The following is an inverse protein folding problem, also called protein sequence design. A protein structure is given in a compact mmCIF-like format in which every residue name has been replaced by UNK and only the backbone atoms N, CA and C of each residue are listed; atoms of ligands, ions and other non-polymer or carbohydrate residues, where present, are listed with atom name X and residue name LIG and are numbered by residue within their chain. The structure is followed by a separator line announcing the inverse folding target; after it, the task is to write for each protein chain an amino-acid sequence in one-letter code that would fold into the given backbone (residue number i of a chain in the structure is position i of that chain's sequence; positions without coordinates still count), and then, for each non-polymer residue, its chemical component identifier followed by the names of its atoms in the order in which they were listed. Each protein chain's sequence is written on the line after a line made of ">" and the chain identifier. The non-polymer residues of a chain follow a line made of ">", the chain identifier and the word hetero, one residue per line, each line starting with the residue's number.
data_IF_945125445480
#
_entry.id   IF_945125445480
#
_cell.length_a   1.000
_cell.length_b   1.000
_cell.length_c   1.000
_cell.angle_alpha   90.00
_cell.angle_beta   90.00
_cell.angle_gamma   90.00
#
_symmetry.space_group_name_H-M   'P 1'
#
loop_
_entity.id
_entity.type
_entity.pdbx_description
1 polymer ?
#
# COMPACT_ATOMS: atom_id res chain seq x y z
N UNK A 1 -3.44 13.68 4.97
CA UNK A 1 -2.78 13.75 6.21
C UNK A 1 -2.93 15.61 6.56
N UNK A 2 -2.73 16.51 5.57
CA UNK A 2 -1.99 17.80 5.59
C UNK A 2 -3.53 18.11 6.20
N UNK A 3 -4.94 18.13 5.77
CA UNK A 3 -5.88 18.66 6.44
C UNK A 3 -6.32 17.91 7.97
N UNK A 4 -5.88 17.04 8.48
CA UNK A 4 -6.03 16.32 9.65
C UNK A 4 -5.13 17.51 10.97
N UNK A 5 -3.61 17.26 9.95
CA UNK A 5 -2.67 18.37 11.01
C UNK A 5 -3.37 19.78 11.49
N UNK A 6 -4.17 20.43 10.25
CA UNK A 6 -4.60 21.88 10.52
C UNK A 6 -5.81 21.67 10.99
N UNK A 7 -6.94 20.33 11.27
CA UNK A 7 -8.22 20.43 11.87
C UNK A 7 -7.56 20.57 13.30
N UNK A 8 -6.28 19.63 13.77
CA UNK A 8 -5.75 19.32 15.38
C UNK A 8 -5.42 20.55 15.42
N UNK A 9 -4.58 21.11 15.09
CA UNK A 9 -4.01 22.69 15.21
C UNK A 9 -4.74 24.03 15.95
N UNK A 10 -5.82 24.05 14.75
CA UNK A 10 -7.09 24.84 14.91
C UNK A 10 -8.01 24.68 16.31
N UNK A 11 -8.00 22.83 16.44
CA UNK A 11 -9.21 22.79 17.67
C UNK A 11 -7.91 22.77 19.19
N UNK A 12 -6.49 22.24 18.61
CA UNK A 12 -6.02 22.71 20.18
C UNK A 12 -5.73 24.24 20.43
N UNK A 13 -5.53 25.09 19.61
CA UNK A 13 -6.09 26.65 19.42
C UNK A 13 -6.93 27.11 20.35
N UNK A 14 -8.03 26.49 19.87
CA UNK A 14 -9.43 26.88 20.45
C UNK A 14 -9.49 26.88 21.76
N UNK A 15 -8.80 25.97 22.52
CA UNK A 15 -8.37 25.31 23.79
C UNK A 15 -7.63 25.52 24.54
N UNK A 16 -7.04 26.84 23.56
CA UNK A 16 -6.13 27.36 24.62
C UNK A 16 -4.52 26.96 24.77
N UNK A 17 -4.53 26.26 23.77
CA UNK A 17 -3.25 25.41 23.51
C UNK A 17 -1.90 26.72 23.36
N UNK A 18 -0.67 26.29 23.60
CA UNK A 18 0.40 27.16 22.83
C UNK A 18 0.79 27.05 21.56
N UNK A 19 0.11 27.70 20.88
CA UNK A 19 0.85 27.24 19.26
C UNK A 19 2.31 26.88 18.83
N UNK A 20 3.18 27.36 19.49
CA UNK A 20 4.41 26.81 18.80
C UNK A 20 4.61 25.40 19.47
N UNK A 21 3.95 25.00 20.95
CA UNK A 21 4.14 23.63 21.15
C UNK A 21 3.10 22.78 20.42
N UNK A 22 2.05 23.19 19.60
CA UNK A 22 1.45 22.34 18.86
C UNK A 22 2.01 22.43 18.07
N UNK A 23 2.39 23.56 16.96
CA UNK A 23 3.26 23.05 15.88
C UNK A 23 4.67 21.97 16.44
N UNK A 24 5.62 22.30 16.94
CA UNK A 24 6.08 21.18 17.53
C UNK A 24 5.77 19.86 17.90
N UNK A 25 4.55 19.95 18.38
CA UNK A 25 3.88 18.44 18.57
C UNK A 25 3.54 17.60 17.06
N UNK A 26 3.27 18.41 16.05
CA UNK A 26 3.05 18.04 14.93
C UNK A 26 4.42 18.04 14.24
N UNK A 27 4.97 18.66 14.09
CA UNK A 27 6.41 18.23 13.73
C UNK A 27 7.24 17.11 14.11
N UNK A 28 6.90 16.57 15.44
CA UNK A 28 7.54 14.99 15.87
C UNK A 28 6.58 13.74 15.85
N UNK A 29 5.05 14.49 15.05
CA UNK A 29 4.31 13.35 14.66
C UNK A 29 5.04 12.82 13.91
N UNK A 30 5.21 10.83 14.14
CA UNK A 30 5.36 10.09 13.14
C UNK A 30 4.80 9.40 12.15
N UNK A 31 3.46 9.88 12.29
CA UNK A 31 2.10 9.48 11.85
C UNK A 31 1.24 7.93 12.24
N UNK A 32 -0.15 8.03 11.88
CA UNK A 32 -0.41 6.46 12.02
C UNK A 32 -0.36 5.51 11.34
N UNK A 33 -0.40 4.38 12.57
CA UNK A 33 -0.05 2.88 11.74
C UNK A 33 -0.97 3.02 10.73
N UNK A 34 -1.13 1.73 9.65
CA UNK A 34 -1.58 1.32 7.87
C UNK A 34 -1.60 2.71 7.92
N UNK A 35 -1.53 3.94 7.57
CA UNK A 35 -1.44 5.54 7.11
C UNK A 35 -0.32 5.93 6.08
N UNK A 36 0.00 5.23 4.99
CA UNK A 36 1.01 5.45 4.23
C UNK A 36 2.24 5.15 5.06
N UNK A 37 1.93 4.22 6.04
CA UNK A 37 3.67 3.77 6.83
C UNK A 37 4.56 2.74 6.22
N UNK A 38 5.36 3.77 5.91
CA UNK A 38 6.83 3.29 5.56
C UNK A 38 6.77 1.82 6.34
N UNK A 39 6.96 0.08 5.88
CA UNK A 39 6.97 -0.99 6.09
C UNK A 39 8.59 -0.97 6.52
N UNK A 40 8.83 -0.85 5.07
CA UNK A 40 10.81 -1.27 5.45
C UNK A 40 10.79 -1.26 4.01
N UNK A 41 12.75 -1.01 3.57
CA UNK A 41 13.37 -0.99 2.08
C UNK A 41 14.38 -2.12 2.15
N UNK A 42 14.50 -2.42 0.72
CA UNK A 42 15.47 -3.31 0.46
C UNK A 42 15.75 -3.11 -0.96
N UNK A 43 17.18 -3.25 -1.15
CA UNK A 43 18.14 -3.07 -2.37
C UNK A 43 19.35 -1.97 -1.33
N UNK A 44 19.86 -0.94 -2.48
CA UNK A 44 20.50 0.16 -2.62
C UNK A 44 20.38 1.14 -1.57
N UNK A 45 20.99 2.17 -1.61
CA UNK A 45 21.15 3.38 -0.67
C UNK A 45 20.15 4.54 -1.08
N UNK A 46 20.32 4.35 -2.25
CA UNK A 46 20.19 5.22 -3.68
C UNK A 46 17.99 5.31 -3.63
N UNK A 47 17.66 6.43 -3.39
CA UNK A 47 15.93 6.01 -3.59
C UNK A 47 15.56 5.24 -5.20
N UNK A 48 16.29 5.98 -6.11
CA UNK A 48 16.57 4.83 -7.91
C UNK A 48 16.46 3.49 -7.50
N UNK A 49 17.61 3.11 -6.33
CA UNK A 49 17.71 1.97 -6.35
C UNK A 49 17.29 0.98 -5.38
N UNK A 50 16.41 1.72 -4.43
CA UNK A 50 15.88 1.06 -3.23
C UNK A 50 14.54 0.97 -3.52
N UNK A 51 13.77 -0.36 -3.33
CA UNK A 51 12.30 -0.68 -3.56
C UNK A 51 11.94 -0.26 -2.08
N UNK A 52 11.03 0.33 -1.75
CA UNK A 52 9.98 1.17 -0.68
C UNK A 52 8.67 0.07 -0.79
N UNK A 53 8.41 -0.64 0.55
CA UNK A 53 7.24 -0.74 0.76
C UNK A 53 6.28 -0.32 1.68
N UNK A 54 5.03 0.29 1.69
CA UNK A 54 3.83 1.18 2.25
C UNK A 54 3.17 -0.05 2.51
N UNK A 55 2.33 0.60 3.75
CA UNK A 55 1.10 -0.39 4.11
C UNK A 55 0.02 1.07 4.47
N UNK A 56 -1.19 1.11 4.34
CA UNK A 56 -2.24 2.04 4.28
C UNK A 56 -3.61 1.03 4.37
N UNK A 57 -4.42 1.71 5.40
CA UNK A 57 -5.92 1.18 5.78
C UNK A 57 -6.56 1.44 4.52
N UNK A 58 -6.53 1.96 3.45
CA UNK A 58 -7.38 2.27 2.08
C UNK A 58 -8.25 1.08 1.96
N UNK A 59 -9.57 1.18 2.34
CA UNK A 59 -10.77 -0.07 1.77
C UNK A 59 -11.64 0.88 0.90
N UNK A 60 -12.04 1.53 0.42
CA UNK A 60 -13.09 2.12 -0.21
C UNK A 60 -12.10 2.79 -1.49
N UNK A 61 -12.71 2.93 -2.71
CA UNK A 61 -11.98 3.69 -4.15
C UNK A 61 -11.02 4.64 -3.69
N UNK A 62 -12.45 5.83 -3.41
CA UNK A 62 -11.22 7.55 -3.03
C UNK A 62 -10.20 6.87 -2.37
N UNK A 63 -10.22 6.08 -1.03
CA UNK A 63 -9.36 6.30 -0.07
C UNK A 63 -7.95 5.72 -1.25
N UNK A 64 -8.16 4.58 -2.02
CA UNK A 64 -6.97 4.07 -2.92
C UNK A 64 -6.48 5.26 -3.77
N UNK A 65 -7.48 5.37 -4.38
CA UNK A 65 -6.92 6.57 -5.50
C UNK A 65 -6.20 7.85 -4.74
N UNK A 66 -6.73 8.04 -3.33
CA UNK A 66 -6.05 9.04 -2.98
C UNK A 66 -4.59 8.35 -2.06
N UNK A 67 -4.17 7.60 -2.08
CA UNK A 67 -3.27 6.77 -1.83
C UNK A 67 -2.52 6.59 -2.78
N UNK A 68 -2.54 6.28 -4.13
CA UNK A 68 -1.78 6.02 -4.92
C UNK A 68 -1.36 7.39 -5.53
N UNK A 69 -2.17 8.47 -5.26
CA UNK A 69 -1.47 9.66 -5.65
C UNK A 69 -0.30 10.31 -4.90
N UNK A 70 -0.61 9.69 -3.80
CA UNK A 70 0.42 10.06 -2.21
C UNK A 70 1.92 9.03 -3.07
N UNK A 71 1.71 7.63 -3.27
CA UNK A 71 2.64 7.13 -4.52
C UNK A 71 3.30 7.47 -5.39
N UNK A 72 2.63 8.13 -5.92
CA UNK A 72 2.79 8.68 -7.25
C UNK A 72 3.66 9.99 -7.19
N UNK A 73 3.61 11.03 -6.46
CA UNK A 73 4.00 11.98 -5.66
C UNK A 73 5.18 11.42 -5.19
N UNK A 74 5.37 10.55 -4.58
CA UNK A 74 6.78 10.35 -3.89
C UNK A 74 7.57 9.23 -5.01
N UNK A 75 7.34 9.45 -6.26
CA UNK A 75 7.95 8.33 -7.35
C UNK A 75 8.44 9.25 -7.66
N UNK A 76 7.83 10.76 -8.11
CA UNK A 76 8.28 11.41 -9.30
C UNK A 76 9.21 12.38 -8.09
N UNK A 77 9.14 12.76 -6.75
CA UNK A 77 10.30 13.06 -5.88
C UNK A 77 11.82 12.73 -5.94
N UNK A 78 11.64 11.11 -6.11
CA UNK A 78 12.37 10.59 -5.57
C UNK A 78 13.18 9.90 -7.10
N UNK A 79 13.03 10.50 -8.33
CA UNK A 79 13.57 10.29 -9.41
C UNK A 79 12.70 9.51 -10.13
N UNK A 80 11.68 8.95 -10.23
CA UNK A 80 11.14 7.88 -11.47
C UNK A 80 10.62 6.44 -10.62
N UNK A 81 10.39 5.43 -10.90
CA UNK A 81 10.29 4.28 -10.35
C UNK A 81 8.62 3.71 -11.11
N UNK A 82 8.04 2.17 -10.67
CA UNK A 82 6.61 1.94 -10.66
C UNK A 82 6.10 1.64 -9.21
N UNK A 83 4.72 1.78 -9.45
CA UNK A 83 4.16 1.77 -8.28
C UNK A 83 3.00 0.54 -8.85
N UNK A 84 3.43 -0.51 -7.61
CA UNK A 84 2.82 -1.81 -7.42
C UNK A 84 2.22 -1.76 -6.13
N UNK A 85 0.80 -1.80 -6.62
CA UNK A 85 -0.52 -1.95 -5.48
C UNK A 85 -0.98 -3.42 -5.48
N UNK A 86 -1.23 -3.43 -3.76
CA UNK A 86 -1.26 -4.90 -3.25
C UNK A 86 -2.35 -4.94 -2.90
N UNK A 87 -3.22 -5.19 -3.11
CA UNK A 87 -4.99 -5.42 -2.76
C UNK A 87 -5.99 -5.89 -2.27
N UNK A 88 -6.27 -5.62 -1.08
CA UNK A 88 -7.33 -7.19 -0.24
C UNK A 88 -8.83 -6.39 -0.34
N UNK A 89 -9.50 -6.46 -1.03
CA UNK A 89 -10.91 -6.78 -0.93
C UNK A 89 -11.66 -6.47 0.81
N UNK A 90 -12.34 -5.96 1.41
CA UNK A 90 -12.80 -6.19 2.52
C UNK A 90 -14.38 -6.04 2.62
N UNK A 91 -15.23 -7.39 2.73
CA UNK A 91 -16.68 -7.78 2.86
C UNK A 91 -16.68 -8.35 1.54
N UNK A 92 -17.84 -8.98 1.62
CA UNK A 92 -18.08 -9.51 0.14
C UNK A 92 -19.20 -8.84 -0.27
N UNK A 93 -19.83 -7.93 0.48
CA UNK A 93 -20.92 -7.29 -0.16
C UNK A 93 -20.49 -5.64 -0.16
N UNK A 94 -19.58 -5.33 0.11
CA UNK A 94 -18.89 -4.37 -0.66
C UNK A 94 -18.07 -4.72 -1.71
N UNK A 95 -16.71 -5.52 -1.85
CA UNK A 95 -16.61 -6.08 -3.29
C UNK A 95 -17.86 -6.65 -4.05
N UNK A 96 -18.95 -6.87 -3.67
CA UNK A 96 -20.00 -7.08 -4.72
C UNK A 96 -20.25 -5.29 -5.45
N UNK A 97 -20.54 -4.48 -4.56
CA UNK A 97 -21.22 -3.31 -4.59
C UNK A 97 -19.85 -2.02 -5.35
N UNK A 98 -18.97 -2.45 -4.70
CA UNK A 98 -18.07 -1.46 -5.39
C UNK A 98 -16.84 -2.13 -6.29
N UNK A 99 -17.15 -3.18 -6.70
CA UNK A 99 -15.71 -3.94 -7.53
C UNK A 99 -15.80 -3.37 -8.88
N UNK A 100 -16.00 -2.12 -9.73
CA UNK A 100 -16.15 -1.55 -10.55
C UNK A 100 -15.00 -0.32 -10.79
N UNK A 101 -15.59 0.26 -9.55
CA UNK A 101 -14.75 1.63 -8.80
C UNK A 101 -13.84 1.14 -8.47
N UNK A 102 -13.72 -0.21 -7.62
CA UNK A 102 -12.24 -0.43 -6.75
C UNK A 102 -10.70 -0.54 -7.90
N UNK A 103 -11.46 -1.17 -9.10
CA UNK A 103 -10.68 -1.41 -10.74
C UNK A 103 -10.62 -0.18 -10.79
N UNK A 104 -11.37 0.64 -11.13
CA UNK A 104 -10.77 2.19 -12.06
C UNK A 104 -9.66 3.12 -10.31
N UNK A 105 -10.09 2.64 -9.87
CA UNK A 105 -9.20 3.27 -8.53
C UNK A 105 -7.50 3.19 -8.19
N UNK A 106 -7.84 1.62 -9.16
CA UNK A 106 -6.44 0.48 -8.87
C UNK A 106 -5.64 0.84 -9.91
N UNK A 107 -6.21 1.25 -11.33
CA UNK A 107 -5.78 1.73 -12.46
C UNK A 107 -4.87 2.73 -12.82
N UNK A 108 -4.15 3.82 -11.12
CA UNK A 108 -3.31 4.53 -11.00
C UNK A 108 -2.49 4.58 -10.50
N UNK A 109 -2.08 2.91 -10.66
CA UNK A 109 -1.18 2.07 -10.09
C UNK A 109 -0.42 1.63 -11.57
N UNK A 110 1.35 1.57 -11.35
CA UNK A 110 1.41 0.66 -12.76
C UNK A 110 1.51 -0.91 -12.89
N UNK A 111 1.20 -1.55 -11.73
CA UNK A 111 0.92 -2.96 -11.63
C UNK A 111 0.48 -3.22 -10.53
N UNK A 112 -0.98 -4.28 -10.98
CA UNK A 112 -1.43 -4.59 -9.41
C UNK A 112 -1.78 -6.06 -9.16
N UNK A 113 -1.76 -6.10 -8.29
CA UNK A 113 -2.00 -7.03 -7.24
C UNK A 113 -3.06 -7.11 -6.55
N UNK A 114 -4.49 -8.23 -7.21
CA UNK A 114 -5.67 -8.26 -6.39
C UNK A 114 -5.52 -9.53 -5.47
N UNK A 115 -5.18 -9.64 -4.17
CA UNK A 115 -5.88 -10.81 -3.16
C UNK A 115 -7.37 -11.43 -3.07
N UNK A 116 -7.60 -12.39 -2.29
CA UNK A 116 -9.00 -12.38 -2.29
C UNK A 116 -9.58 -11.96 -0.95
N UNK A 117 -10.90 -11.79 -1.02
CA UNK A 117 -11.62 -11.05 -0.31
C UNK A 117 -11.79 -11.68 1.10
N UNK A 118 -11.37 -10.48 2.23
CA UNK A 118 -11.10 -10.65 3.45
C UNK A 118 -13.01 -10.66 4.15
N UNK A 119 -13.35 -11.53 4.23
CA UNK A 119 -14.92 -11.81 4.64
C UNK A 119 -14.84 -11.03 5.94
N UNK A 120 -14.13 -10.67 6.80
CA UNK A 120 -14.04 -10.41 8.58
C UNK A 120 -15.20 -11.19 9.26
N UNK A 121 -16.92 -10.47 9.39
CA UNK A 121 -18.52 -11.01 9.82
C UNK A 121 -18.78 -11.68 9.08
N UNK A 122 -18.31 -11.67 7.68
CA UNK A 122 -19.23 -12.34 6.40
C UNK A 122 -19.07 -13.16 5.66
N UNK A 123 -20.53 -13.77 5.08
CA UNK A 123 -19.90 -15.09 5.05
C UNK A 123 -19.65 -15.09 3.00
N UNK A 124 -19.09 -16.13 2.92
CA UNK A 124 -18.81 -15.76 1.25
C UNK A 124 -19.77 -15.65 0.73
N UNK A 125 -20.04 -14.90 -0.21
CA UNK A 125 -21.06 -14.51 -1.50
C UNK A 125 -20.58 -15.40 -2.71
N UNK A 126 -21.53 -15.90 -3.24
CA UNK A 126 -21.64 -16.64 -4.88
C UNK A 126 -20.96 -15.63 -5.79
N UNK A 127 -20.42 -16.25 -6.39
CA UNK A 127 -19.77 -15.06 -7.59
C UNK A 127 -18.82 -13.50 -6.85
N UNK A 128 -18.76 -13.89 -5.79
CA UNK A 128 -17.75 -12.47 -5.20
C UNK A 128 -16.15 -13.10 -4.81
N UNK A 129 -15.60 -12.68 -5.34
CA UNK A 129 -13.97 -13.10 -5.33
C UNK A 129 -13.07 -11.24 -5.22
N UNK A 130 -12.04 -11.74 -5.20
CA UNK A 130 -11.09 -10.53 -6.00
C UNK A 130 -10.84 -10.49 -6.93
N UNK A 131 -10.94 -11.53 -7.80
CA UNK A 131 -11.35 -11.77 -9.14
C UNK A 131 -12.30 -10.95 -9.86
N UNK A 132 -13.55 -10.60 -8.88
CA UNK A 132 -14.25 -9.56 -9.53
C UNK A 132 -13.83 -7.98 -9.15
N UNK A 133 -12.78 -7.90 -8.95
CA UNK A 133 -11.87 -6.50 -8.78
C UNK A 133 -11.06 -6.30 -10.00
N UNK A 134 -10.34 -7.50 -9.86
CA UNK A 134 -9.19 -7.60 -10.81
C UNK A 134 -9.63 -7.68 -12.54
N UNK A 135 -10.76 -8.08 -12.59
CA UNK A 135 -11.50 -7.87 -13.99
C UNK A 135 -11.81 -6.29 -14.98
N UNK A 136 -12.25 -5.26 -13.54
CA UNK A 136 -12.27 -4.28 -13.80
C UNK A 136 -10.80 -3.48 -13.99
N UNK A 137 -9.93 -3.46 -13.52
CA UNK A 137 -8.34 -3.11 -13.85
C UNK A 137 -7.94 -3.37 -15.25
N UNK A 138 -7.37 -1.78 -15.86
CA UNK A 138 -7.35 -2.31 -16.77
C UNK A 138 -5.94 -1.94 -17.07
N UNK A 139 -4.37 -1.41 -16.05
CA UNK A 139 -3.56 -1.86 -16.49
C UNK A 139 -3.09 -3.11 -15.95
N UNK A 140 -1.54 -3.70 -16.09
CA UNK A 140 -1.22 -4.99 -15.32
C UNK A 140 -1.63 -5.59 -14.27
N UNK A 141 -2.04 -6.48 -14.32
CA UNK A 141 -3.49 -7.22 -12.96
C UNK A 141 -2.88 -8.46 -13.19
N UNK A 142 -2.54 -8.66 -11.80
CA UNK A 142 -2.54 -10.07 -11.11
C UNK A 142 -3.84 -10.83 -9.87
N UNK A 143 -4.40 -11.78 -10.45
CA UNK A 143 -5.61 -12.25 -8.85
C UNK A 143 -4.50 -13.43 -8.25
N UNK A 144 -4.46 -13.08 -7.42
CA UNK A 144 -3.32 -13.69 -5.85
C UNK A 144 -4.59 -14.37 -4.88
N UNK A 145 -5.84 -15.72 -4.94
CA UNK A 145 -6.17 -16.27 -4.46
C UNK A 145 -5.41 -16.66 -3.08
N UNK A 146 -3.99 -17.25 -3.55
CA UNK A 146 -3.31 -17.64 -2.65
C UNK A 146 -2.50 -16.45 -1.68
N UNK A 147 -3.04 -16.09 -0.88
CA UNK A 147 -2.34 -15.58 0.43
C UNK A 147 -0.56 -16.03 0.83
N UNK A 148 -0.79 -16.81 0.95
CA UNK A 148 0.86 -17.53 1.35
C UNK A 148 1.77 -16.76 0.38
N UNK A 149 1.13 -17.04 -0.98
CA UNK A 149 2.67 -17.13 -2.07
C UNK A 149 2.79 -15.26 -2.67
N UNK A 150 1.46 -15.04 -1.43
CA UNK A 150 1.59 -13.44 -2.16
C UNK A 150 2.97 -12.45 -2.05
N UNK A 151 3.44 -12.78 -1.07
CA UNK A 151 4.77 -12.05 -0.31
C UNK A 151 5.79 -12.32 -1.90
N UNK A 152 6.27 -13.79 -2.01
CA UNK A 152 7.18 -13.77 -3.13
C UNK A 152 7.08 -13.51 -4.52
N UNK A 153 5.22 -13.23 -4.70
CA UNK A 153 5.23 -13.22 -6.00
C UNK A 153 5.03 -11.68 -6.53
N UNK A 154 4.88 -10.51 -5.12
CA UNK A 154 4.90 -9.12 -5.50
C UNK A 154 6.88 -9.08 -5.05
N UNK A 155 7.24 -9.27 -4.85
CA UNK A 155 8.94 -9.38 -4.48
C UNK A 155 9.55 -9.97 -5.71
N UNK A 156 8.81 -10.69 -6.39
CA UNK A 156 9.32 -10.95 -8.08
C UNK A 156 9.25 -10.37 -8.77
N UNK A 157 8.07 -9.46 -8.86
CA UNK A 157 8.16 -8.19 -9.99
C UNK A 157 8.41 -7.21 -9.59
N UNK A 158 9.14 -6.84 -8.22
CA UNK A 158 9.30 -5.58 -7.85
C UNK A 158 11.19 -5.44 -8.82
N UNK A 159 11.16 -4.17 -9.15
CA UNK A 159 12.21 -3.34 -9.49
C UNK A 159 12.82 -2.14 -8.83
N UNK A 160 14.28 -2.34 -8.28
CA UNK A 160 15.00 -1.41 -8.32
C UNK A 160 14.65 0.43 -8.32
N UNK A 161 14.01 0.89 -7.12
CA UNK A 161 13.20 2.06 -7.27
C UNK A 161 11.54 2.19 -7.03
N UNK A 162 10.67 0.93 -7.43
CA UNK A 162 9.53 0.87 -7.23
C UNK A 162 8.90 0.80 -5.61
N UNK A 163 8.10 1.79 -5.63
CA UNK A 163 7.26 1.50 -4.54
C UNK A 163 5.53 0.85 -4.63
N UNK A 164 5.91 -0.01 -3.20
CA UNK A 164 5.13 -1.01 -2.99
C UNK A 164 4.11 -0.65 -2.06
N UNK A 165 2.78 -0.73 -2.14
CA UNK A 165 1.72 -0.30 -1.05
C UNK A 165 0.73 -1.71 -1.18
N UNK A 166 0.89 -2.19 -0.01
CA UNK A 166 -0.32 -3.30 0.18
C UNK A 166 -1.48 -2.15 1.34
N UNK A 167 -2.41 -2.67 0.59
CA UNK A 167 -4.08 -1.94 0.82
C UNK A 167 -5.41 -2.49 0.83
N UNK A 168 -6.04 -2.09 2.46
CA UNK A 168 -6.90 -2.91 2.67
C UNK A 168 -7.22 -2.93 4.14
N UNK A 169 -8.17 -3.01 4.76
CA UNK A 169 -8.84 -3.00 6.27
C UNK A 169 -8.27 -4.76 6.84
N UNK A 170 -7.89 -5.73 6.44
CA UNK A 170 -8.40 -6.91 6.48
C UNK A 170 -6.71 -7.00 6.74
N UNK A 171 -6.30 -8.60 6.64
CA UNK A 171 -4.93 -9.19 7.20
C UNK A 171 -3.73 -8.64 5.82
N UNK A 172 -4.11 -7.99 4.94
CA UNK A 172 -3.00 -7.78 3.67
C UNK A 172 -1.61 -7.12 4.74
N UNK A 173 -2.15 -6.65 5.90
CA UNK A 173 -1.40 -5.45 6.26
C UNK A 173 -0.08 -6.64 6.87
N UNK A 174 -0.02 -7.79 7.05
CA UNK A 174 1.04 -8.59 7.41
C UNK A 174 1.92 -8.91 6.00
N UNK A 175 1.62 -8.89 5.10
CA UNK A 175 2.48 -8.86 4.04
C UNK A 175 3.31 -8.11 3.54
N UNK A 176 3.44 -6.68 4.26
CA UNK A 176 4.20 -5.39 4.18
C UNK A 176 5.28 -6.29 4.90
N UNK A 177 5.74 -6.42 5.56
CA UNK A 177 6.74 -7.45 6.40
C UNK A 177 7.39 -8.57 5.50
N UNK A 178 6.35 -9.44 4.93
CA UNK A 178 6.76 -10.16 4.71
C UNK A 178 7.42 -10.23 3.01
N UNK A 179 6.97 -9.41 2.56
CA UNK A 179 7.20 -8.51 0.90
C UNK A 179 8.70 -7.89 0.78
N UNK A 180 9.04 -7.19 2.28
CA UNK A 180 10.57 -6.67 2.85
C UNK A 180 11.23 -7.89 3.15
N UNK A 181 11.15 -8.97 3.84
CA UNK A 181 11.73 -10.15 3.62
C UNK A 181 12.33 -10.99 2.28
N UNK A 182 11.45 -10.81 1.51
CA UNK A 182 11.43 -11.45 0.80
C UNK A 182 12.28 -10.61 -0.79
N UNK A 183 11.63 -9.49 -0.86
CA UNK A 183 13.14 -8.71 -1.75
C UNK A 183 14.70 -8.69 -0.80
N UNK A 184 14.42 -8.55 0.61
CA UNK A 184 15.89 -9.11 0.85
C UNK A 184 16.71 -10.07 0.57
N UNK A 185 16.30 -11.12 0.45
CA UNK A 185 16.30 -12.94 0.63
C UNK A 185 16.74 -12.69 -1.49
N UNK A 186 16.24 -11.86 -1.94
CA UNK A 186 16.06 -11.65 -3.61
C UNK A 186 17.65 -10.69 -4.04
N UNK A 187 17.52 -9.87 -3.06
CA UNK A 187 18.92 -9.10 -3.16
C UNK A 187 19.96 -9.58 -2.66
N UNK A 188 20.12 -10.61 -1.74
CA UNK A 188 21.39 -11.31 -1.70
C UNK A 188 21.78 -12.37 -2.48
N UNK A 189 20.25 -13.12 -3.21
CA UNK A 189 20.87 -14.23 -3.86
C UNK A 189 21.00 -13.48 -5.16
N UNK A 190 21.05 -12.24 -5.56
CA UNK A 190 21.87 -11.70 -6.90
C UNK A 190 23.17 -10.82 -6.75
N UNK A 191 23.45 -10.76 -5.56
CA UNK A 191 25.11 -10.20 -5.36
C UNK A 191 25.54 -11.05 -5.26
N UNK A 192 26.61 -10.97 -6.60
CA UNK A 192 27.71 -12.18 -6.89
C UNK A 192 28.74 -11.88 -6.22
N UNK A 193 28.60 -13.07 -5.11
CA UNK A 193 29.96 -12.77 -3.79
C UNK A 193 30.17 -13.24 -2.38
N UNK A 194 28.87 -13.80 -2.34
CA UNK A 194 28.57 -14.36 -0.69
C UNK A 194 28.87 -15.99 -0.29
N UNK A 195 30.09 -16.35 -0.75
CA UNK A 195 30.28 -17.64 -0.81
C UNK A 195 32.14 -17.53 -1.06
N UNK A 196 32.84 -17.46 0.36
CA UNK A 196 34.05 -17.82 0.77
C UNK A 196 34.17 -18.11 1.75
#
# INVERSE_FOLDING_TARGET
>A
MALNALGALLAAIEIGAPTEAVLDGLAGFEGVRRRFELVGTAGGSAPSSTVRVFDDYAHHPTEIAATLAAVRTLLEQSGGGRSIAVFQPHLYSRTKAFAEEFGHALDAADEVFVLDVYGAREQPLAGVSGASVAEHVSVPVRYLPDFSAAAEQVAAAAAPGDVIVTMGAGDVTLLGPEIVTALRVRANRGAPGALR
#
